data_IF_561517149320
#
_entry.id   IF_561517149320
#
_cell.length_a   1.000
_cell.length_b   1.000
_cell.length_c   1.000
_cell.angle_alpha   90.00
_cell.angle_beta   90.00
_cell.angle_gamma   90.00
#
_symmetry.space_group_name_H-M   'P 1'
#
loop_
_entity.id
_entity.type
_entity.pdbx_description
1 polymer ?
#
# COMPACT_ATOMS: atom_id res chain seq x y z
N UNK A 1 19.71 -11.63 35.73
CA UNK A 1 20.78 -11.83 34.55
C UNK A 1 20.40 -12.80 34.01
N UNK A 2 19.47 -12.56 32.70
CA UNK A 2 19.05 -14.22 32.02
C UNK A 2 19.69 -13.57 30.55
N UNK A 3 20.83 -14.45 30.35
CA UNK A 3 21.34 -14.68 28.57
C UNK A 3 20.19 -15.17 27.53
N UNK A 4 20.23 -14.57 26.86
CA UNK A 4 19.39 -14.48 25.97
C UNK A 4 20.32 -15.07 24.25
N UNK A 5 20.36 -16.29 23.98
CA UNK A 5 21.57 -16.77 23.15
C UNK A 5 20.69 -16.13 21.91
N UNK A 6 21.41 -15.62 20.83
CA UNK A 6 21.38 -15.22 19.59
C UNK A 6 21.82 -16.25 19.07
N UNK A 7 21.07 -17.12 17.96
CA UNK A 7 21.32 -17.82 17.23
C UNK A 7 21.57 -17.06 15.69
N UNK A 8 23.01 -17.28 15.19
CA UNK A 8 23.49 -16.17 14.19
C UNK A 8 22.54 -17.19 12.60
N UNK A 9 21.69 -16.48 12.23
CA UNK A 9 21.10 -17.17 10.91
C UNK A 9 21.92 -16.64 9.77
N UNK A 10 22.96 -17.56 9.03
CA UNK A 10 24.20 -17.07 8.10
C UNK A 10 23.53 -17.48 6.55
N UNK A 11 23.74 -16.11 6.23
CA UNK A 11 23.15 -15.81 4.93
C UNK A 11 23.65 -16.39 4.17
N UNK A 12 23.67 -17.34 2.65
CA UNK A 12 24.28 -17.83 1.79
C UNK A 12 23.78 -17.27 0.28
N UNK A 13 25.34 -16.80 -0.10
CA UNK A 13 24.80 -16.27 -1.57
C UNK A 13 25.50 -17.60 -2.82
N UNK A 14 24.53 -18.29 -3.99
CA UNK A 14 25.22 -18.74 -4.77
C UNK A 14 24.14 -19.99 -4.71
N UNK A 15 23.95 -20.20 -6.24
CA UNK A 15 24.43 -20.18 -7.22
C UNK A 15 23.40 -20.83 -8.38
N UNK A 16 23.12 -19.78 -9.32
CA UNK A 16 22.36 -21.07 -10.82
C UNK A 16 21.87 -21.98 -11.01
N UNK A 17 20.84 -21.82 -11.92
CA UNK A 17 21.05 -22.39 -13.30
C UNK A 17 20.32 -23.94 -13.19
N UNK A 18 18.73 -23.86 -13.04
CA UNK A 18 17.90 -25.06 -13.57
C UNK A 18 16.84 -24.73 -14.09
N UNK A 19 16.65 -25.11 -15.89
CA UNK A 19 15.87 -24.64 -16.98
C UNK A 19 14.83 -25.74 -16.65
N UNK A 20 13.51 -25.36 -16.28
CA UNK A 20 12.12 -25.68 -16.61
C UNK A 20 11.32 -25.14 -17.51
N UNK A 21 11.30 -25.86 -18.79
CA UNK A 21 10.85 -25.36 -20.08
C UNK A 21 9.15 -25.83 -19.83
N UNK A 22 8.17 -25.11 -19.64
CA UNK A 22 6.92 -25.34 -19.56
C UNK A 22 6.26 -25.25 -20.51
N UNK A 23 5.26 -26.06 -21.36
CA UNK A 23 4.33 -25.82 -22.62
C UNK A 23 3.52 -24.56 -22.44
N UNK A 24 3.69 -23.82 -23.69
CA UNK A 24 2.80 -22.95 -24.15
C UNK A 24 1.29 -23.28 -24.35
N UNK A 25 0.16 -22.25 -23.94
CA UNK A 25 -0.93 -22.48 -24.22
C UNK A 25 -1.40 -21.67 -25.42
N UNK A 26 -2.50 -22.41 -26.18
CA UNK A 26 -2.67 -21.16 -27.79
C UNK A 26 -3.03 -19.91 -27.53
N UNK A 27 -2.93 -18.69 -27.76
CA UNK A 27 -2.77 -17.22 -27.74
C UNK A 27 -4.24 -17.77 -28.49
N UNK A 28 -5.28 -16.49 -28.20
CA UNK A 28 -6.15 -16.34 -28.60
C UNK A 28 -6.03 -14.71 -29.47
N UNK A 29 -6.63 -14.78 -30.26
CA UNK A 29 -5.78 -13.21 -31.21
C UNK A 29 -6.80 -12.28 -30.84
N UNK A 30 -7.07 -11.78 -29.64
CA UNK A 30 -7.65 -10.52 -29.49
C UNK A 30 -7.24 -9.48 -30.30
N UNK A 31 -7.87 -9.16 -31.72
CA UNK A 31 -7.41 -7.90 -32.33
C UNK A 31 -8.26 -7.01 -31.12
N UNK A 32 -7.09 -6.35 -30.39
CA UNK A 32 -7.85 -4.80 -29.79
C UNK A 32 -8.77 -3.70 -30.66
N UNK A 33 -9.80 -3.99 -30.83
CA UNK A 33 -10.48 -2.36 -31.54
C UNK A 33 -10.61 -1.88 -30.07
N UNK A 34 -10.43 -0.61 -30.18
CA UNK A 34 -10.55 0.15 -29.25
C UNK A 34 -11.51 1.34 -29.84
N UNK A 35 -12.70 0.58 -29.05
CA UNK A 35 -14.17 1.44 -29.29
C UNK A 35 -14.42 2.73 -27.66
N UNK A 36 -13.86 3.55 -28.62
CA UNK A 36 -14.78 4.57 -27.96
C UNK A 36 -16.35 4.57 -27.80
N UNK A 37 -16.68 4.91 -25.90
CA UNK A 37 -18.22 4.07 -25.86
C UNK A 37 -18.33 5.92 -25.89
N UNK A 38 -19.19 6.42 -26.56
CA UNK A 38 -19.66 7.97 -27.06
C UNK A 38 -21.43 7.10 -27.61
N UNK A 39 -22.32 7.39 -26.43
CA UNK A 39 -23.62 7.20 -27.09
C UNK A 39 -24.32 5.95 -27.75
N UNK A 40 -25.63 6.13 -26.81
CA UNK A 40 -26.73 5.98 -27.84
C UNK A 40 -27.10 4.85 -28.71
N UNK A 41 -27.91 3.48 -28.39
CA UNK A 41 -28.55 2.53 -29.60
C UNK A 41 -28.51 1.44 -29.00
N UNK A 42 -29.28 0.34 -28.38
CA UNK A 42 -29.68 -1.20 -28.53
C UNK A 42 -29.41 -1.65 -29.77
N UNK A 43 -29.22 -3.09 -29.69
CA UNK A 43 -29.12 -3.77 -30.81
C UNK A 43 -28.81 -4.83 -29.67
N UNK A 44 -30.34 -5.61 -30.02
CA UNK A 44 -29.92 -7.14 -29.66
C UNK A 44 -29.39 -8.08 -30.77
N UNK A 45 -28.63 -9.27 -30.06
CA UNK A 45 -28.38 -10.17 -31.07
C UNK A 45 -28.68 -11.54 -30.39
N UNK A 46 -29.18 -12.44 -30.45
CA UNK A 46 -29.53 -13.70 -30.59
C UNK A 46 -28.96 -14.59 -30.82
N UNK A 47 -28.85 -16.12 -30.45
CA UNK A 47 -28.65 -17.42 -30.98
C UNK A 47 -28.05 -18.50 -30.22
N UNK A 48 -28.49 -19.62 -29.75
CA UNK A 48 -29.42 -20.49 -29.40
C UNK A 48 -29.27 -21.79 -28.88
N UNK A 49 -30.11 -22.73 -28.39
CA UNK A 49 -30.01 -24.03 -27.63
C UNK A 49 -29.98 -24.19 -26.72
N UNK A 50 -31.40 -24.95 -25.61
CA UNK A 50 -32.30 -25.71 -26.27
C UNK A 50 -33.58 -25.57 -24.89
N UNK A 51 -34.57 -25.55 -25.57
CA UNK A 51 -35.83 -26.23 -24.59
C UNK A 51 -35.79 -26.82 -23.65
N UNK A 52 -35.80 -26.58 -22.55
CA UNK A 52 -36.81 -27.49 -21.20
C UNK A 52 -37.77 -26.63 -20.73
N UNK A 53 -38.70 -26.94 -20.77
CA UNK A 53 -40.16 -26.11 -19.80
C UNK A 53 -39.66 -26.85 -18.56
N UNK A 54 -39.67 -26.08 -17.06
CA UNK A 54 -40.37 -26.46 -15.99
C UNK A 54 -40.09 -25.24 -15.24
N UNK A 55 -41.37 -24.71 -15.29
CA UNK A 55 -41.92 -23.66 -14.60
C UNK A 55 -42.47 -23.85 -12.98
N UNK A 56 -40.64 -23.23 -12.55
CA UNK A 56 -40.62 -23.65 -11.00
C UNK A 56 -39.17 -22.90 -10.16
N UNK A 57 -39.30 -21.67 -10.74
CA UNK A 57 -38.11 -20.32 -10.40
C UNK A 57 -38.34 -19.28 -10.23
N UNK A 58 -39.59 -18.96 -9.40
CA UNK A 58 -39.96 -17.50 -9.15
C UNK A 58 -39.66 -17.43 -7.70
N UNK A 59 -38.55 -18.47 -6.82
CA UNK A 59 -38.60 -18.40 -5.42
C UNK A 59 -37.16 -18.29 -5.23
N UNK A 60 -36.28 -18.72 -6.06
CA UNK A 60 -34.34 -18.45 -6.20
C UNK A 60 -34.07 -17.15 -6.85
N UNK A 61 -34.72 -16.46 -7.43
CA UNK A 61 -34.29 -15.14 -7.90
C UNK A 61 -34.16 -14.00 -7.07
N UNK A 62 -34.76 -14.02 -5.98
CA UNK A 62 -34.96 -13.08 -4.88
C UNK A 62 -33.65 -13.66 -4.01
N UNK A 63 -32.99 -14.33 -3.52
CA UNK A 63 -32.21 -15.05 -2.53
C UNK A 63 -31.01 -14.56 -3.14
N UNK A 64 -30.75 -14.84 -4.35
CA UNK A 64 -30.12 -14.80 -5.47
C UNK A 64 -29.42 -13.07 -5.72
N UNK A 65 -30.73 -12.43 -5.24
CA UNK A 65 -30.19 -10.73 -5.34
C UNK A 65 -29.73 -10.21 -4.22
N UNK A 66 -30.26 -10.76 -3.22
CA UNK A 66 -30.03 -10.62 -1.70
C UNK A 66 -28.37 -10.58 -1.79
N UNK A 67 -27.88 -11.84 -1.67
CA UNK A 67 -26.55 -12.33 -1.47
C UNK A 67 -25.66 -11.79 -2.71
N UNK A 68 -26.06 -11.43 -3.82
CA UNK A 68 -25.46 -10.21 -4.33
C UNK A 68 -25.51 -8.47 -3.88
N UNK A 69 -26.14 -8.61 -3.54
CA UNK A 69 -26.69 -7.12 -2.61
C UNK A 69 -25.60 -7.21 -1.06
N UNK A 70 -25.77 -8.23 -0.60
CA UNK A 70 -25.02 -8.29 0.59
C UNK A 70 -23.81 -8.39 0.53
N UNK A 71 -22.96 -9.16 -0.71
CA UNK A 71 -21.72 -9.09 -0.73
C UNK A 71 -21.36 -7.46 -1.55
N UNK A 72 -22.17 -6.61 -2.58
CA UNK A 72 -21.60 -5.66 -2.68
C UNK A 72 -22.12 -4.44 -1.05
N UNK A 73 -22.68 -4.69 -0.54
CA UNK A 73 -22.23 -4.04 0.93
C UNK A 73 -21.12 -4.10 1.84
N UNK A 74 -20.84 -5.25 2.08
CA UNK A 74 -19.43 -5.87 2.44
C UNK A 74 -18.31 -5.12 2.00
N UNK A 75 -18.49 -4.95 0.23
CA UNK A 75 -17.14 -4.83 -0.24
C UNK A 75 -16.94 -3.31 -0.09
N UNK A 76 -18.42 -2.31 -0.14
CA UNK A 76 -18.02 -1.00 0.34
C UNK A 76 -18.18 -0.69 1.72
N UNK A 77 -18.36 -1.28 2.61
CA UNK A 77 -18.13 -1.65 3.53
C UNK A 77 -16.06 -1.34 4.23
N UNK A 78 -15.97 -2.50 3.85
CA UNK A 78 -14.33 -2.57 3.65
C UNK A 78 -13.55 -1.65 2.77
N UNK A 79 -13.97 -0.98 1.67
CA UNK A 79 -13.32 0.45 0.93
C UNK A 79 -13.48 1.32 1.59
N UNK A 80 -14.62 1.39 2.53
CA UNK A 80 -15.09 2.69 3.35
C UNK A 80 -13.66 2.81 4.50
N UNK A 81 -13.70 1.28 5.00
CA UNK A 81 -12.70 1.27 6.18
C UNK A 81 -11.24 1.55 6.11
N UNK A 82 -10.94 0.91 4.80
CA UNK A 82 -9.48 0.97 3.83
C UNK A 82 -9.25 2.63 3.82
N UNK A 83 -10.44 3.73 3.16
CA UNK A 83 -10.40 5.19 2.81
C UNK A 83 -9.98 5.34 4.26
N UNK A 84 -10.76 5.06 5.60
CA UNK A 84 -10.88 6.24 6.86
C UNK A 84 -9.50 6.22 7.16
N UNK A 85 -8.82 4.71 7.00
CA UNK A 85 -7.50 4.26 7.74
C UNK A 85 -6.45 5.24 6.92
N UNK A 86 -6.70 5.45 5.55
CA UNK A 86 -5.98 6.45 4.66
C UNK A 86 -5.80 7.53 5.29
N UNK A 87 -7.07 8.05 5.55
CA UNK A 87 -7.60 9.71 6.07
C UNK A 87 -7.29 10.20 7.36
N UNK A 88 -7.08 8.92 8.27
CA UNK A 88 -6.37 8.88 9.27
C UNK A 88 -4.56 8.73 9.29
N UNK A 89 -4.00 8.37 8.65
CA UNK A 89 -2.58 8.48 7.97
C UNK A 89 -2.09 9.64 7.63
N UNK A 90 -3.19 10.68 7.06
CA UNK A 90 -3.09 11.77 6.77
C UNK A 90 -2.81 12.60 7.50
N UNK A 91 -4.10 12.52 8.60
CA UNK A 91 -4.27 13.86 9.90
C UNK A 91 -2.89 13.27 10.37
N UNK A 92 -2.24 12.04 11.03
CA UNK A 92 -1.15 11.62 11.60
C UNK A 92 -0.09 12.22 11.09
N UNK A 93 0.36 12.16 10.00
CA UNK A 93 1.47 12.64 8.95
C UNK A 93 1.24 14.29 9.28
N UNK A 94 0.16 14.97 9.29
CA UNK A 94 0.55 16.62 9.52
C UNK A 94 0.77 16.83 11.03
N UNK A 95 0.29 16.19 12.29
CA UNK A 95 0.95 16.22 13.30
C UNK A 95 2.14 15.93 13.78
N UNK A 96 2.66 15.03 12.77
CA UNK A 96 4.47 14.34 13.20
C UNK A 96 4.89 15.34 12.12
N UNK A 97 4.76 15.96 11.46
CA UNK A 97 5.38 16.81 10.17
C UNK A 97 5.42 18.28 10.71
N UNK A 98 6.75 18.92 11.62
CA UNK A 98 6.25 20.28 12.31
C UNK A 98 5.98 21.01 10.77
N UNK A 99 6.89 21.03 9.45
CA UNK A 99 6.41 21.91 8.28
C UNK A 99 4.90 21.72 7.80
N UNK A 100 3.80 20.81 7.88
CA UNK A 100 2.91 20.55 8.02
C UNK A 100 1.77 21.65 8.50
N UNK A 101 2.43 21.33 9.85
CA UNK A 101 1.59 21.94 11.11
C UNK A 101 1.52 23.78 11.22
N UNK A 102 2.79 24.33 10.74
CA UNK A 102 2.91 25.75 10.59
C UNK A 102 2.18 26.48 9.37
N UNK A 103 1.48 25.81 8.57
CA UNK A 103 0.44 26.04 7.21
C UNK A 103 -0.86 26.57 8.03
N UNK A 104 -1.62 25.62 8.93
CA UNK A 104 -2.97 25.41 9.20
C UNK A 104 -2.85 26.78 10.14
N UNK A 105 -2.11 27.07 10.72
CA UNK A 105 -2.39 28.78 11.84
C UNK A 105 -2.61 29.89 11.26
N UNK A 106 -1.84 29.58 9.72
CA UNK A 106 -1.70 31.16 9.01
C UNK A 106 -2.70 31.15 7.66
N UNK A 107 -3.58 29.33 6.99
CA UNK A 107 -3.81 29.83 5.92
C UNK A 107 -5.23 28.22 6.60
N UNK A 108 -6.61 28.95 6.50
CA UNK A 108 -7.33 28.10 6.21
C UNK A 108 -8.00 26.86 5.10
N UNK A 109 -6.76 26.82 4.28
CA UNK A 109 -6.62 26.01 3.11
C UNK A 109 -5.97 24.57 3.73
N UNK A 110 -6.65 23.72 3.57
CA UNK A 110 -5.64 22.15 3.13
C UNK A 110 -4.95 22.07 2.60
N UNK A 111 -3.69 21.58 3.13
CA UNK A 111 -2.64 20.73 2.51
C UNK A 111 -2.78 19.64 1.66
N UNK A 112 -2.32 19.43 0.08
CA UNK A 112 -2.57 18.82 -0.66
C UNK A 112 -2.25 17.50 0.04
N UNK A 113 -2.57 16.20 -0.68
CA UNK A 113 -2.39 15.08 -0.07
C UNK A 113 -0.66 14.91 -0.84
N UNK A 114 -0.32 15.27 -1.75
CA UNK A 114 1.11 14.85 -2.61
C UNK A 114 1.81 16.11 -1.66
N UNK A 115 1.34 17.04 -1.41
CA UNK A 115 2.17 18.34 -0.46
C UNK A 115 2.56 17.75 0.62
N UNK A 116 1.62 16.99 1.52
CA UNK A 116 1.59 16.43 2.92
C UNK A 116 3.07 15.24 2.83
N UNK A 117 2.88 14.17 1.88
CA UNK A 117 3.99 13.23 1.63
C UNK A 117 5.31 14.16 1.23
N UNK A 118 5.30 14.81 0.29
CA UNK A 118 6.51 15.31 0.28
C UNK A 118 7.28 16.12 1.60
N UNK A 119 6.54 16.85 2.38
CA UNK A 119 6.81 17.09 3.58
C UNK A 119 7.39 16.41 4.36
N UNK A 120 6.64 15.27 4.71
CA UNK A 120 6.84 14.42 4.68
C UNK A 120 7.80 13.49 4.67
N UNK A 121 8.57 13.21 3.67
CA UNK A 121 9.57 12.20 2.58
C UNK A 121 11.16 13.58 2.93
N UNK A 122 10.82 14.76 3.00
CA UNK A 122 11.95 15.58 3.34
C UNK A 122 12.58 15.80 4.83
N UNK A 123 11.20 15.94 6.10
CA UNK A 123 11.48 15.92 7.38
C UNK A 123 12.32 14.13 7.61
N UNK A 124 11.75 13.04 7.04
CA UNK A 124 12.69 11.97 7.28
C UNK A 124 13.94 12.31 7.30
N UNK A 125 14.17 12.81 5.98
CA UNK A 125 15.52 12.87 5.20
C UNK A 125 16.54 13.75 6.47
N UNK A 126 15.76 14.99 6.67
CA UNK A 126 16.06 15.65 7.93
C UNK A 126 16.69 15.00 9.47
N UNK A 127 15.14 14.16 9.33
CA UNK A 127 15.78 12.85 11.31
C UNK A 127 16.84 12.19 11.07
N UNK A 128 17.12 11.60 9.55
CA UNK A 128 18.01 10.91 9.42
C UNK A 128 19.75 11.64 9.75
N UNK A 129 20.04 12.39 8.83
CA UNK A 129 20.83 13.76 8.93
C UNK A 129 21.27 13.93 10.52
N UNK A 130 19.80 14.44 11.10
CA UNK A 130 20.47 14.42 12.54
C UNK A 130 20.94 13.65 13.46
N UNK A 131 20.50 12.17 13.14
CA UNK A 131 20.81 11.03 13.69
C UNK A 131 22.40 10.87 13.87
N UNK A 132 22.77 11.00 12.19
CA UNK A 132 23.87 10.57 11.79
C UNK A 132 25.10 12.07 12.77
N UNK A 133 24.15 13.14 12.86
CA UNK A 133 25.38 13.98 13.42
C UNK A 133 25.56 13.87 14.88
N UNK A 134 24.22 14.01 15.49
CA UNK A 134 24.40 13.01 16.97
C UNK A 134 25.45 11.96 17.09
N UNK A 135 25.19 10.61 16.32
CA UNK A 135 26.09 9.80 16.67
C UNK A 135 27.59 9.73 16.32
N UNK A 136 27.72 10.80 15.02
CA UNK A 136 29.45 11.18 15.22
C UNK A 136 29.32 12.09 15.86
N UNK A 137 28.90 13.25 16.85
CA UNK A 137 29.11 13.67 18.02
C UNK A 137 29.33 12.79 19.45
N UNK A 138 28.27 11.93 19.10
CA UNK A 138 29.12 10.88 20.70
C UNK A 138 30.13 10.16 20.32
N UNK A 139 30.25 9.47 19.25
CA UNK A 139 31.80 8.82 19.50
C UNK A 139 32.93 9.45 18.92
N UNK A 140 32.38 11.19 19.03
CA UNK A 140 33.66 11.89 19.03
C UNK A 140 34.21 12.07 20.75
N UNK A 141 32.63 12.62 21.55
CA UNK A 141 33.08 12.95 22.90
C UNK A 141 33.10 11.55 23.74
N UNK A 142 32.96 10.41 23.10
CA UNK A 142 33.42 8.79 23.37
C UNK A 142 34.98 9.04 23.81
N UNK A 143 35.71 9.44 22.36
CA UNK A 143 37.20 9.72 22.80
C UNK A 143 37.55 10.21 23.15
N UNK A 144 37.41 11.53 23.61
CA UNK A 144 37.65 12.76 24.32
C UNK A 144 37.92 11.90 25.92
N UNK A 145 36.88 11.18 26.02
CA UNK A 145 36.59 10.81 27.55
C UNK A 145 37.74 10.34 27.68
N UNK A 146 38.19 9.08 26.90
CA UNK A 146 38.83 8.01 27.19
C UNK A 146 40.13 8.89 26.80
N UNK A 147 40.24 9.54 26.10
CA UNK A 147 41.70 10.32 26.28
C UNK A 147 42.28 11.00 27.56
N UNK A 148 41.47 11.58 27.84
CA UNK A 148 41.05 12.39 29.51
C UNK A 148 41.50 10.97 30.21
N UNK A 149 40.81 10.11 30.54
CA UNK A 149 40.83 9.06 31.25
C UNK A 149 42.21 8.81 31.61
N UNK A 150 43.17 8.45 30.29
CA UNK A 150 44.08 7.81 30.02
C UNK A 150 45.14 8.79 30.67
N UNK A 151 45.02 10.21 30.23
CA UNK A 151 45.86 11.41 30.74
C UNK A 151 45.84 12.24 32.38
N UNK A 152 44.88 10.85 33.23
CA UNK A 152 44.58 11.19 34.46
C UNK A 152 45.55 10.07 35.42
N UNK A 153 45.57 9.03 34.46
CA UNK A 153 46.37 7.78 35.51
C UNK A 153 47.60 8.07 35.13
#
# INVERSE_FOLDING_TARGET
MAELSFTDTKYDPGSENDKLSLPSPPAPSLSFSFSRTSSTGSIDLLTSSSAHNTDDEDSDQKSTLSYKERRREAHTQAEQKRRDAIKRGYEDLQSLVPTCQQQDSISSYKLSKATILQRSIDYIQFLLQQKKKQDDELNALRKEVVALQIMKA
#
